data_IF_173453933776
#
_entry.id   IF_173453933776
#
_cell.length_a   1.000
_cell.length_b   1.000
_cell.length_c   1.000
_cell.angle_alpha   90.00
_cell.angle_beta   90.00
_cell.angle_gamma   90.00
#
_symmetry.space_group_name_H-M   'P 1'
#
loop_
_entity.id
_entity.type
_entity.pdbx_description
1 polymer ?
#
# COMPACT_ATOMS: atom_id res chain seq x y z
N UNK A 1 -0.18 17.62 1.91
CA UNK A 1 1.10 16.73 1.65
C UNK A 1 1.92 17.48 2.06
N UNK A 2 3.29 16.75 2.87
CA UNK A 2 4.21 17.11 4.17
C UNK A 2 5.64 17.16 3.30
N UNK A 3 5.74 16.26 2.34
CA UNK A 3 6.62 16.28 1.94
C UNK A 3 6.45 17.72 0.90
N UNK A 4 5.76 17.76 -0.15
CA UNK A 4 5.53 19.22 -0.94
C UNK A 4 5.53 20.79 0.02
N UNK A 5 5.46 20.72 1.33
CA UNK A 5 5.33 21.46 2.12
C UNK A 5 6.50 21.65 2.36
N UNK A 6 6.99 20.91 3.00
CA UNK A 6 9.11 20.55 3.34
C UNK A 6 10.07 21.21 2.61
N UNK A 7 9.73 20.84 1.01
CA UNK A 7 10.39 21.11 -0.15
C UNK A 7 10.21 22.58 -0.46
N UNK A 8 8.41 23.40 -0.39
CA UNK A 8 8.38 24.60 -0.81
C UNK A 8 8.96 25.64 0.84
N UNK A 9 8.82 25.26 1.85
CA UNK A 9 9.26 25.90 2.72
C UNK A 9 11.06 25.80 3.53
N UNK A 10 11.66 24.67 2.72
CA UNK A 10 13.28 24.85 2.89
C UNK A 10 13.63 25.01 1.61
N UNK A 11 12.81 25.17 0.48
CA UNK A 11 13.56 25.72 -0.64
C UNK A 11 14.44 24.70 -1.46
N UNK A 12 13.98 23.54 -1.12
CA UNK A 12 14.50 22.07 -1.89
C UNK A 12 13.92 22.17 -3.36
N UNK A 13 14.68 22.63 -4.12
CA UNK A 13 14.08 22.29 -5.34
C UNK A 13 13.64 21.20 -6.45
N UNK A 14 14.07 20.01 -5.70
CA UNK A 14 14.15 18.80 -6.44
C UNK A 14 13.16 17.60 -5.78
N UNK A 15 11.87 16.77 -5.70
CA UNK A 15 11.60 15.36 -5.24
C UNK A 15 12.04 14.75 -6.02
N UNK A 16 12.12 13.78 -5.78
CA UNK A 16 12.25 12.22 -6.28
C UNK A 16 11.06 11.24 -5.31
N UNK A 17 10.09 10.92 -6.42
CA UNK A 17 9.14 9.85 -5.68
C UNK A 17 9.45 8.72 -6.62
N UNK A 18 9.41 7.61 -6.21
CA UNK A 18 10.21 6.34 -6.58
C UNK A 18 9.25 5.84 -8.24
N UNK A 19 7.86 5.33 -7.88
CA UNK A 19 7.51 4.24 -8.91
C UNK A 19 6.83 5.01 -9.71
N UNK A 20 6.19 5.70 -11.24
CA UNK A 20 5.38 5.91 -12.05
C UNK A 20 4.43 4.72 -11.78
N UNK A 21 3.64 5.56 -11.05
CA UNK A 21 2.02 4.60 -11.40
C UNK A 21 1.52 4.44 -12.82
N UNK A 22 1.82 5.11 -13.73
CA UNK A 22 1.14 5.06 -15.09
C UNK A 22 1.95 3.93 -15.73
N UNK A 23 3.13 4.19 -15.37
CA UNK A 23 4.30 3.20 -16.31
C UNK A 23 4.28 1.66 -15.31
N UNK A 24 4.05 1.85 -14.27
CA UNK A 24 4.20 0.76 -12.97
C UNK A 24 2.80 -0.19 -13.15
N UNK A 25 1.45 0.48 -12.85
CA UNK A 25 -0.03 0.12 -12.78
C UNK A 25 -0.48 0.60 -13.84
N UNK A 26 -0.42 1.40 -14.90
CA UNK A 26 -1.37 2.02 -15.95
C UNK A 26 -2.36 3.19 -15.41
N UNK A 27 -1.91 3.20 -14.17
CA UNK A 27 -2.77 4.15 -13.46
C UNK A 27 -2.61 5.80 -13.96
N UNK A 28 -4.15 6.33 -14.12
CA UNK A 28 -3.91 7.87 -14.61
C UNK A 28 -3.79 9.07 -14.29
N UNK A 29 -3.30 8.72 -12.61
CA UNK A 29 -2.54 9.65 -12.19
C UNK A 29 -0.99 9.64 -12.55
N UNK A 30 -0.62 9.28 -12.90
CA UNK A 30 1.23 9.29 -13.27
C UNK A 30 0.90 10.32 -14.94
N UNK A 31 2.72 9.66 -14.76
CA UNK A 31 2.61 10.53 -16.19
C UNK A 31 3.45 9.43 -17.35
N UNK A 32 3.26 9.61 -18.68
CA UNK A 32 4.25 9.07 -19.71
C UNK A 32 5.42 9.38 -19.65
N UNK A 33 6.09 10.09 -18.60
CA UNK A 33 7.48 10.82 -18.39
C UNK A 33 8.01 10.65 -17.08
N UNK A 34 8.79 11.94 -16.79
CA UNK A 34 9.49 11.56 -15.50
C UNK A 34 9.16 12.82 -14.17
N UNK A 35 7.83 13.16 -15.22
CA UNK A 35 7.08 14.36 -14.72
C UNK A 35 5.77 13.76 -13.19
N UNK A 36 6.86 14.26 -12.33
CA UNK A 36 5.51 13.96 -11.12
C UNK A 36 4.52 14.66 -10.07
N UNK A 37 4.26 15.85 -11.26
CA UNK A 37 3.92 17.06 -10.51
C UNK A 37 2.03 17.02 -10.05
N UNK A 38 1.24 16.00 -11.04
CA UNK A 38 0.24 15.15 -10.73
C UNK A 38 -0.33 14.64 -9.65
N UNK A 39 0.79 14.60 -8.37
CA UNK A 39 0.83 14.02 -7.36
C UNK A 39 -0.36 14.16 -6.31
N UNK A 40 -0.83 15.18 -6.52
CA UNK A 40 -1.98 15.92 -5.74
C UNK A 40 -3.28 15.00 -6.16
N UNK A 41 -3.39 14.63 -7.83
CA UNK A 41 -4.68 13.98 -8.25
C UNK A 41 -4.25 12.60 -7.75
N UNK A 42 -4.03 12.26 -7.35
CA UNK A 42 -3.75 10.87 -6.59
C UNK A 42 -4.71 10.15 -5.73
N UNK A 43 -5.10 9.51 -5.96
CA UNK A 43 -6.66 8.83 -5.44
C UNK A 43 -6.55 8.72 -3.94
N UNK A 44 -5.74 8.36 -3.34
CA UNK A 44 -5.44 8.38 -1.93
C UNK A 44 -5.29 9.73 -1.26
N UNK A 45 -4.88 10.84 -1.82
CA UNK A 45 -4.81 12.28 -1.70
C UNK A 45 -6.18 12.92 -1.95
N UNK A 46 -7.11 12.55 -3.04
CA UNK A 46 -8.19 12.70 -3.40
C UNK A 46 -8.61 14.58 -3.33
N UNK A 47 -7.59 15.06 -3.92
CA UNK A 47 -7.10 16.42 -4.83
C UNK A 47 -6.52 17.29 -3.42
N UNK A 48 -6.44 16.82 -1.98
CA UNK A 48 -5.68 17.13 -1.09
C UNK A 48 -6.86 17.74 0.01
N UNK A 49 -7.72 17.47 -0.19
CA UNK A 49 -8.81 18.23 0.67
C UNK A 49 -8.99 17.88 2.05
N UNK A 50 -8.84 19.13 2.98
CA UNK A 50 -8.61 19.17 4.39
C UNK A 50 -9.90 19.41 5.07
N UNK A 51 -11.29 19.73 3.97
CA UNK A 51 -12.68 20.36 4.48
C UNK A 51 -13.27 19.17 5.16
N UNK A 52 -13.13 17.69 5.43
CA UNK A 52 -13.46 17.04 6.12
C UNK A 52 -13.14 17.08 8.01
N UNK A 53 -11.98 17.46 7.92
CA UNK A 53 -11.39 17.96 9.23
C UNK A 53 -11.63 18.87 9.51
N UNK A 54 -11.53 19.82 9.08
CA UNK A 54 -12.06 20.61 9.45
C UNK A 54 -13.38 21.09 9.74
N UNK A 55 -14.48 20.48 9.39
CA UNK A 55 -15.85 20.45 9.74
C UNK A 55 -15.90 19.20 10.77
N UNK A 56 -14.96 18.43 10.99
CA UNK A 56 -14.91 17.57 12.50
C UNK A 56 -14.44 18.32 13.63
N UNK A 57 -13.76 19.84 13.19
CA UNK A 57 -13.44 20.32 14.20
C UNK A 57 -11.85 20.73 14.19
N UNK A 58 -11.25 20.06 13.68
CA UNK A 58 -9.85 19.95 13.86
C UNK A 58 -9.42 21.55 13.58
N UNK A 59 -8.37 21.70 14.39
CA UNK A 59 -7.79 23.57 13.90
C UNK A 59 -7.21 23.17 12.60
N UNK A 60 -7.51 24.46 11.94
CA UNK A 60 -6.69 24.76 10.75
C UNK A 60 -5.07 24.60 11.33
N UNK A 61 -4.50 25.05 11.84
CA UNK A 61 -3.50 25.49 12.74
C UNK A 61 -2.58 24.02 12.66
N UNK A 62 -3.21 22.77 13.19
CA UNK A 62 -2.99 21.65 13.15
C UNK A 62 -3.08 21.17 11.86
N UNK A 63 -3.44 21.42 10.80
CA UNK A 63 -3.68 20.73 9.36
C UNK A 63 -2.64 20.98 8.74
N UNK A 64 -1.64 22.23 9.00
CA UNK A 64 -0.91 22.75 8.57
C UNK A 64 0.59 21.60 7.32
N UNK A 65 0.76 20.60 7.84
CA UNK A 65 1.38 19.71 7.00
C UNK A 65 0.48 18.89 6.47
N UNK A 66 -0.84 18.69 6.10
CA UNK A 66 -2.00 17.77 5.50
C UNK A 66 -2.16 19.18 4.41
N UNK A 67 -2.37 19.89 4.47
CA UNK A 67 -2.50 21.10 3.44
C UNK A 67 -1.73 21.18 1.97
N UNK A 68 -1.75 20.88 1.49
CA UNK A 68 -0.99 20.93 0.11
C UNK A 68 -0.94 22.21 -0.21
N UNK A 69 0.43 22.86 -0.42
CA UNK A 69 0.74 23.93 -0.95
C UNK A 69 0.34 25.11 -2.17
N UNK A 70 0.16 26.28 -2.04
CA UNK A 70 -0.67 26.84 -3.70
C UNK A 70 -0.09 26.35 -4.39
N UNK A 71 -1.00 26.46 -5.69
CA UNK A 71 0.15 26.44 -6.84
C UNK A 71 0.64 27.84 -7.58
N UNK A 72 0.78 28.91 -6.96
CA UNK A 72 1.86 29.74 -6.26
C UNK A 72 2.99 29.74 -5.50
N UNK A 73 2.94 28.73 -4.60
CA UNK A 73 3.40 28.49 -3.30
C UNK A 73 4.56 27.51 -4.21
N UNK A 74 4.29 26.39 -5.30
CA UNK A 74 5.00 25.50 -5.74
C UNK A 74 5.85 26.14 -7.18
N UNK A 75 4.92 27.06 -7.57
CA UNK A 75 5.74 27.71 -8.85
C UNK A 75 7.07 28.70 -8.44
N UNK A 76 6.39 29.64 -7.20
CA UNK A 76 7.76 30.64 -6.87
C UNK A 76 9.06 29.47 -6.41
N UNK A 77 8.60 28.51 -5.73
CA UNK A 77 9.81 27.25 -5.51
C UNK A 77 10.41 26.64 -6.62
N UNK A 78 9.87 27.08 -7.95
CA UNK A 78 10.58 26.51 -8.98
C UNK A 78 10.66 24.89 -8.63
N UNK A 79 9.43 23.95 -7.80
CA UNK A 79 9.81 22.32 -7.40
C UNK A 79 9.60 21.79 -8.81
N UNK A 80 10.61 20.71 -8.98
CA UNK A 80 10.51 20.03 -9.80
C UNK A 80 10.17 18.39 -8.84
N UNK A 81 9.29 17.97 -9.89
CA UNK A 81 8.87 16.08 -8.96
C UNK A 81 9.16 15.62 -9.95
N UNK A 82 9.75 14.71 -9.95
CA UNK A 82 10.10 13.32 -10.71
C UNK A 82 9.92 12.04 -10.20
N UNK A 83 9.49 11.29 -10.98
CA UNK A 83 9.47 9.52 -10.47
C UNK A 83 10.90 9.11 -11.17
N UNK A 84 11.19 8.31 -10.11
CA UNK A 84 12.65 7.74 -10.17
C UNK A 84 12.91 6.67 -11.04
N UNK A 85 11.38 5.74 -10.92
CA UNK A 85 11.17 4.52 -12.22
C UNK A 85 10.99 5.07 -13.33
N UNK A 86 10.85 6.37 -14.02
CA UNK A 86 11.03 6.65 -15.42
C UNK A 86 12.99 6.37 -16.06
N UNK A 87 13.79 7.26 -14.76
CA UNK A 87 15.25 7.32 -15.16
C UNK A 87 15.58 5.83 -15.01
N UNK A 88 15.07 5.06 -14.34
CA UNK A 88 16.16 3.32 -13.42
C UNK A 88 15.05 1.99 -14.13
N UNK A 89 15.93 1.78 -14.78
CA UNK A 89 14.97 0.76 -15.94
C UNK A 89 14.17 -0.37 -14.77
N UNK A 90 15.14 -0.17 -14.04
CA UNK A 90 14.38 -1.94 -12.95
C UNK A 90 13.95 -1.31 -11.98
N UNK A 91 13.70 -0.16 -11.68
CA UNK A 91 13.05 0.11 -10.42
C UNK A 91 11.57 -0.20 -10.17
N UNK A 92 11.64 -1.46 -9.53
CA UNK A 92 10.75 -2.35 -8.75
C UNK A 92 11.24 -3.14 -7.42
N UNK A 93 10.13 -3.44 -6.67
CA UNK A 93 10.53 -3.80 -5.49
C UNK A 93 11.78 -4.86 -5.08
N UNK A 94 11.64 -5.84 -5.86
CA UNK A 94 13.09 -6.94 -6.11
C UNK A 94 13.96 -6.49 -6.06
N UNK A 95 14.54 -5.54 -7.08
CA UNK A 95 15.76 -4.91 -7.12
C UNK A 95 16.27 -4.06 -6.56
N UNK A 96 15.24 -3.18 -6.29
CA UNK A 96 15.02 -2.27 -4.79
C UNK A 96 15.53 -2.61 -3.55
N UNK A 97 14.66 -3.89 -3.27
CA UNK A 97 14.91 -4.74 -2.17
C UNK A 97 15.81 -5.15 -1.75
N UNK A 98 16.56 -5.52 -3.09
CA UNK A 98 18.42 -6.25 -3.10
C UNK A 98 18.68 -5.43 -3.15
N UNK A 99 18.97 -4.13 -3.25
CA UNK A 99 19.68 -2.91 -3.03
C UNK A 99 20.02 -2.66 -1.82
N UNK A 100 18.74 -2.45 -1.53
CA UNK A 100 18.62 -1.74 -0.13
C UNK A 100 19.53 -2.98 0.57
N UNK A 101 19.25 -4.31 1.01
CA UNK A 101 19.70 -5.40 1.90
C UNK A 101 21.58 -5.31 1.32
N UNK A 102 21.84 -5.16 0.52
CA UNK A 102 23.56 -5.21 0.00
C UNK A 102 23.92 -4.18 1.21
N UNK A 103 23.40 -2.77 1.03
CA UNK A 103 23.31 -1.72 1.99
C UNK A 103 22.87 -1.46 3.56
N UNK A 104 22.54 -2.92 4.37
CA UNK A 104 22.23 -2.75 5.20
C UNK A 104 20.88 -2.52 5.59
N UNK A 105 20.07 -2.45 5.15
CA UNK A 105 18.61 -2.87 5.17
C UNK A 105 18.38 -3.89 5.81
N UNK A 106 17.65 -3.88 6.72
CA UNK A 106 17.34 -5.14 7.97
C UNK A 106 15.36 -5.83 7.15
N UNK A 107 15.58 -7.00 6.53
CA UNK A 107 14.11 -7.06 6.35
C UNK A 107 13.39 -7.95 7.65
N UNK A 108 12.67 -8.00 7.49
CA UNK A 108 11.54 -9.43 8.75
C UNK A 108 12.33 -10.33 8.31
N UNK A 109 12.08 -11.23 10.03
CA UNK A 109 12.99 -12.46 9.73
C UNK A 109 11.75 -12.96 10.64
N UNK A 110 12.40 -14.58 10.77
CA UNK A 110 11.32 -15.60 11.23
C UNK A 110 9.96 -15.50 11.12
N UNK A 111 9.22 -15.29 12.20
CA UNK A 111 7.82 -15.30 12.55
C UNK A 111 6.96 -14.28 11.59
N UNK A 112 7.74 -12.62 11.69
CA UNK A 112 7.46 -11.97 11.25
C UNK A 112 7.81 -11.77 9.52
N UNK A 113 8.03 -12.48 8.64
CA UNK A 113 8.38 -12.65 7.53
C UNK A 113 7.76 -14.40 7.06
N UNK A 114 7.04 -14.47 7.70
CA UNK A 114 6.59 -16.10 7.13
C UNK A 114 5.30 -15.85 6.72
N UNK A 115 4.30 -16.36 5.46
CA UNK A 115 4.11 -15.79 4.77
C UNK A 115 2.38 -16.77 4.98
N UNK A 116 2.73 -17.64 5.78
CA UNK A 116 1.35 -18.59 6.49
C UNK A 116 1.26 -17.32 7.99
N UNK A 117 2.02 -16.12 8.09
CA UNK A 117 1.45 -15.24 9.38
C UNK A 117 1.20 -14.06 8.66
N UNK A 118 1.59 -13.63 7.56
CA UNK A 118 1.22 -12.15 7.40
C UNK A 118 0.98 -12.15 6.11
N UNK A 119 0.75 -13.09 5.43
CA UNK A 119 0.01 -13.30 3.82
C UNK A 119 0.71 -12.14 2.99
N UNK A 120 1.93 -12.12 2.68
CA UNK A 120 2.72 -11.47 2.03
C UNK A 120 4.49 -12.40 1.72
N UNK A 121 4.95 -12.35 0.45
CA UNK A 121 6.57 -12.80 0.18
C UNK A 121 6.97 -12.24 0.21
N UNK A 122 7.20 -11.07 0.26
CA UNK A 122 8.27 -9.95 0.17
C UNK A 122 8.50 -9.57 1.67
N UNK A 123 9.50 -10.17 2.27
CA UNK A 123 9.86 -9.83 3.50
C UNK A 123 11.02 -8.27 4.04
N UNK A 124 10.81 -7.89 2.91
CA UNK A 124 11.38 -6.46 2.71
C UNK A 124 10.52 -5.26 2.82
N UNK A 125 9.23 -5.59 2.70
CA UNK A 125 8.35 -4.61 2.58
C UNK A 125 7.42 -4.08 4.02
N UNK A 126 7.05 -2.81 4.01
CA UNK A 126 6.29 -2.53 5.35
C UNK A 126 6.85 -2.80 6.74
N UNK A 127 8.32 -3.16 6.85
CA UNK A 127 9.12 -3.29 8.07
C UNK A 127 8.83 -2.18 9.07
N UNK A 128 8.68 -1.29 8.82
CA UNK A 128 8.54 -0.23 10.09
C UNK A 128 6.66 -0.56 10.87
N UNK A 129 6.02 -1.44 10.19
CA UNK A 129 4.61 -2.11 11.24
C UNK A 129 4.02 -2.84 10.62
N UNK A 130 3.24 -3.45 11.50
CA UNK A 130 2.37 -5.08 11.41
C UNK A 130 1.32 -4.54 10.61
N UNK A 131 0.67 -3.67 11.08
CA UNK A 131 -1.00 -3.70 10.31
C UNK A 131 -0.97 -3.20 9.07
N UNK A 132 0.00 -3.13 8.27
CA UNK A 132 -0.41 -3.42 6.59
C UNK A 132 -0.57 -4.94 6.69
N UNK A 133 -0.66 -5.90 7.49
CA UNK A 133 -0.84 -7.06 6.95
C UNK A 133 -2.60 -7.20 7.63
N UNK A 134 -2.72 -6.97 8.21
CA UNK A 134 -4.18 -6.98 8.47
C UNK A 134 -4.91 -5.80 7.73
N UNK A 135 -4.51 -4.68 7.25
CA UNK A 135 -4.85 -4.18 5.74
C UNK A 135 -5.24 -4.70 4.86
N UNK A 136 -4.02 -5.11 4.39
CA UNK A 136 -4.27 -6.47 3.46
C UNK A 136 -5.11 -7.81 3.32
N UNK A 137 -5.19 -8.08 4.60
CA UNK A 137 -6.68 -9.22 5.15
C UNK A 137 -7.78 -8.49 4.54
N UNK A 138 -8.41 -7.35 4.97
CA UNK A 138 -9.20 -6.52 5.05
C UNK A 138 -9.59 -6.76 3.57
N UNK A 139 -8.91 -5.98 2.81
CA UNK A 139 -8.66 -5.59 1.59
C UNK A 139 -9.30 -7.16 0.56
N UNK A 140 -8.34 -8.35 1.22
CA UNK A 140 -9.22 -9.54 0.40
C UNK A 140 -10.36 -10.02 1.26
N UNK A 141 -10.62 -9.78 2.24
CA UNK A 141 -11.95 -9.89 2.58
C UNK A 141 -13.27 -8.84 2.02
N UNK A 142 -13.03 -7.37 1.37
CA UNK A 142 -14.00 -6.82 0.43
C UNK A 142 -13.71 -7.03 -0.86
N UNK A 143 -12.25 -6.87 -1.33
CA UNK A 143 -12.10 -7.18 -2.74
C UNK A 143 -11.83 -9.03 -3.70
N UNK A 144 -11.64 -9.63 -2.71
CA UNK A 144 -11.45 -11.44 -2.92
C UNK A 144 -9.89 -10.84 -3.43
N UNK A 145 -8.86 -10.56 -3.24
CA UNK A 145 -7.56 -10.47 -3.26
C UNK A 145 -6.62 -9.40 -2.05
N UNK A 146 -5.61 -10.44 -1.66
CA UNK A 146 -4.68 -9.64 -0.80
C UNK A 146 -3.53 -9.28 -1.09
N UNK A 147 -2.56 -9.36 -0.33
CA UNK A 147 -1.36 -8.47 -1.12
C UNK A 147 -0.43 -9.38 -1.74
N UNK A 148 -0.65 -10.67 -1.79
CA UNK A 148 0.49 -11.61 -2.70
C UNK A 148 0.29 -11.75 -3.91
N UNK A 149 -1.12 -11.82 -4.24
CA UNK A 149 -1.70 -11.33 -5.65
C UNK A 149 -1.38 -10.53 -6.20
N UNK A 150 -1.13 -9.50 -5.48
CA UNK A 150 -0.32 -8.28 -6.02
C UNK A 150 1.17 -8.37 -6.51
N UNK A 151 1.94 -8.61 -4.99
CA UNK A 151 3.58 -9.36 -5.49
C UNK A 151 3.73 -10.37 -6.19
N UNK A 152 3.07 -11.10 -6.61
CA UNK A 152 3.12 -12.08 -7.74
C UNK A 152 2.75 -11.81 -9.11
N UNK A 153 1.88 -10.57 -9.31
CA UNK A 153 1.33 -9.58 -10.13
C UNK A 153 2.31 -8.86 -10.80
N UNK A 154 3.05 -8.22 -9.78
CA UNK A 154 4.33 -7.73 -10.78
C UNK A 154 5.83 -8.39 -10.66
N UNK A 155 5.71 -9.64 -10.25
CA UNK A 155 6.99 -10.84 -10.02
C UNK A 155 6.90 -11.18 -11.95
N UNK A 156 5.67 -11.57 -11.99
CA UNK A 156 4.87 -11.94 -13.42
C UNK A 156 5.27 -10.70 -14.97
N UNK A 157 5.16 -9.66 -14.28
CA UNK A 157 5.15 -8.68 -14.98
C UNK A 157 6.33 -8.76 -15.55
N UNK A 158 7.40 -8.79 -14.76
CA UNK A 158 8.54 -8.76 -14.71
C UNK A 158 9.91 -10.02 -15.38
N UNK A 159 9.03 -11.17 -15.29
CA UNK A 159 9.49 -11.72 -15.70
C UNK A 159 10.58 -12.88 -14.87
N UNK A 160 10.27 -12.59 -13.68
CA UNK A 160 10.72 -12.75 -12.87
C UNK A 160 10.31 -14.52 -11.70
N UNK A 161 9.00 -14.62 -12.33
CA UNK A 161 8.64 -15.66 -11.80
C UNK A 161 7.42 -16.08 -13.16
N UNK A 162 6.73 -17.50 -13.13
CA UNK A 162 5.91 -17.76 -13.85
C UNK A 162 4.56 -17.68 -13.27
N UNK A 163 3.62 -17.35 -14.37
CA UNK A 163 2.20 -17.55 -13.85
C UNK A 163 1.95 -18.56 -13.19
N UNK A 164 2.12 -19.67 -13.07
CA UNK A 164 2.07 -21.33 -12.24
C UNK A 164 2.59 -20.72 -11.01
N UNK A 165 3.90 -20.41 -10.88
CA UNK A 165 4.74 -20.47 -9.37
C UNK A 165 3.56 -18.94 -9.14
N UNK A 166 3.14 -18.56 -9.38
CA UNK A 166 2.50 -17.26 -8.67
C UNK A 166 1.23 -17.58 -8.19
N UNK A 167 0.46 -18.25 -9.10
CA UNK A 167 -0.46 -19.38 -8.70
C UNK A 167 -0.66 -20.15 -7.45
N UNK A 168 0.55 -20.93 -7.18
CA UNK A 168 1.22 -21.81 -6.02
C UNK A 168 0.92 -21.17 -4.98
N UNK A 169 1.83 -19.71 -5.40
CA UNK A 169 1.57 -18.86 -4.58
C UNK A 169 0.84 -17.98 -3.60
N UNK A 170 -0.04 -17.53 -4.81
CA UNK A 170 -1.36 -17.18 -4.52
C UNK A 170 -2.11 -17.55 -3.89
N UNK A 171 -2.53 -19.47 -3.95
CA UNK A 171 -3.32 -20.22 -3.43
C UNK A 171 -2.77 -20.91 -2.07
N UNK A 172 -2.06 -20.39 -1.89
CA UNK A 172 -1.00 -20.97 -0.30
C UNK A 172 -1.39 -19.50 0.51
N UNK A 173 -1.11 -18.38 -0.22
CA UNK A 173 -0.63 -16.88 1.11
C UNK A 173 -1.64 -16.19 1.12
N UNK A 174 -2.13 -15.97 -0.08
CA UNK A 174 -3.03 -14.87 -0.31
C UNK A 174 -4.32 -14.63 0.99
N UNK A 175 -4.31 -13.54 1.15
CA UNK A 175 -5.18 -13.42 2.50
C UNK A 175 -4.73 -14.15 3.71
N UNK A 176 -3.75 -14.82 3.89
CA UNK A 176 -3.60 -15.07 4.87
C UNK A 176 -3.35 -13.83 6.19
N UNK A 177 -3.82 -13.72 7.40
CA UNK A 177 -3.13 -12.76 8.27
C UNK A 177 -3.26 -13.83 10.09
N UNK A 178 -2.23 -14.03 10.48
CA UNK A 178 -2.48 -14.73 11.74
C UNK A 178 -3.02 -14.08 12.91
N UNK A 179 -3.81 -14.87 13.79
CA UNK A 179 -4.69 -14.20 14.96
C UNK A 179 -3.69 -13.30 15.62
N UNK A 180 -2.10 -13.59 15.86
CA UNK A 180 -1.36 -12.85 16.84
C UNK A 180 -1.46 -11.43 15.69
N UNK A 181 -1.76 -11.49 14.72
CA UNK A 181 -1.36 -9.91 13.98
C UNK A 181 -2.58 -8.91 14.24
N UNK A 182 -3.76 -9.70 14.18
CA UNK A 182 -5.43 -9.04 14.62
C UNK A 182 -5.12 -8.50 16.11
N UNK A 183 -4.96 -9.49 16.95
CA UNK A 183 -4.89 -9.71 18.16
C UNK A 183 -4.14 -8.23 18.65
N UNK A 184 -3.32 -8.14 18.35
CA UNK A 184 -2.00 -6.59 18.09
C UNK A 184 -2.89 -5.62 17.84
N UNK A 185 -3.18 -5.89 16.56
CA UNK A 185 -4.23 -4.29 16.21
C UNK A 185 -5.28 -4.35 17.11
N UNK A 186 -5.94 -5.10 17.58
CA UNK A 186 -7.02 -5.03 18.56
C UNK A 186 -6.72 -4.16 19.18
N UNK A 187 -5.74 -4.66 19.99
CA UNK A 187 -4.73 -4.22 21.53
C UNK A 187 -4.99 -2.92 21.21
N UNK A 188 -3.95 -2.56 20.00
CA UNK A 188 -3.21 -1.14 19.87
C UNK A 188 -5.27 0.10 19.71
N UNK A 189 -6.17 -0.54 18.91
CA UNK A 189 -7.36 0.36 18.89
C UNK A 189 -8.17 0.07 20.32
N UNK A 190 -7.44 -0.45 20.76
CA UNK A 190 -7.98 -0.81 22.48
C UNK A 190 -9.51 -1.40 22.00
N UNK A 191 -10.01 -2.01 21.32
CA UNK A 191 -11.39 -3.36 21.00
C UNK A 191 -10.69 -4.56 21.32
N UNK A 192 -12.02 -5.05 21.30
CA UNK A 192 -12.30 -6.93 21.17
C UNK A 192 -12.09 -7.73 20.10
N UNK A 193 -11.64 -8.50 20.22
CA UNK A 193 -11.17 -9.73 18.66
C UNK A 193 -13.29 -9.51 18.30
N UNK A 194 -14.04 -9.86 18.83
CA UNK A 194 -14.94 -9.93 18.71
C UNK A 194 -16.06 -8.66 17.85
N UNK A 195 -15.55 -7.51 18.33
CA UNK A 195 -15.91 -6.20 17.73
C UNK A 195 -15.06 -6.15 16.68
N UNK A 196 -14.07 -6.52 16.62
CA UNK A 196 -13.45 -6.59 15.00
C UNK A 196 -13.74 -7.72 14.35
N UNK A 197 -14.10 -9.28 14.54
CA UNK A 197 -14.69 -9.51 13.74
C UNK A 197 -16.44 -9.21 13.40
N UNK A 198 -16.96 -8.89 14.40
CA UNK A 198 -18.33 -7.99 13.82
C UNK A 198 -18.32 -7.01 12.65
N UNK A 199 -17.43 -5.88 12.63
CA UNK A 199 -17.04 -5.18 11.58
C UNK A 199 -16.98 -5.98 10.23
N UNK A 200 -15.43 -6.47 10.70
CA UNK A 200 -15.15 -7.26 9.32
C UNK A 200 -16.68 -8.27 8.78
N UNK A 201 -17.26 -9.13 9.10
CA UNK A 201 -18.03 -9.97 8.72
C UNK A 201 -19.27 -9.28 8.11
N UNK A 202 -19.46 -7.86 8.65
CA UNK A 202 -20.60 -6.63 8.12
C UNK A 202 -20.32 -6.63 6.68
N UNK A 203 -19.06 -6.34 6.52
CA UNK A 203 -17.72 -5.88 5.23
C UNK A 203 -18.16 -6.57 4.22
N UNK A 204 -17.86 -8.03 4.79
CA UNK A 204 -17.49 -8.81 3.93
C UNK A 204 -18.49 -9.25 2.49
N UNK A 205 -17.60 -9.02 1.31
CA UNK A 205 -18.45 -9.05 -0.04
C UNK A 205 -19.52 -10.18 -0.19
N UNK A 206 -20.70 -10.48 0.37
CA UNK A 206 -21.40 -11.46 0.11
C UNK A 206 -20.89 -12.15 -1.40
N UNK A 207 -20.79 -11.39 -2.53
CA UNK A 207 -21.06 -11.40 -4.08
C UNK A 207 -19.65 -12.55 -3.89
N UNK A 208 -18.68 -12.31 -3.45
CA UNK A 208 -17.57 -12.95 -3.78
C UNK A 208 -17.22 -14.09 -2.81
N UNK A 209 -18.11 -14.12 -1.24
CA UNK A 209 -17.45 -15.32 -0.47
C UNK A 209 -19.02 -15.93 -0.15
N UNK A 210 -18.74 -17.01 0.01
CA UNK A 210 -19.97 -18.01 0.23
C UNK A 210 -19.71 -19.10 1.67
N UNK A 211 -20.69 -18.71 2.48
CA UNK A 211 -20.58 -20.04 4.12
C UNK A 211 -20.47 -21.27 3.72
N UNK A 212 -19.53 -22.26 3.49
CA UNK A 212 -19.48 -23.34 3.61
C UNK A 212 -20.17 -23.95 4.67
N UNK A 213 -20.94 -25.70 4.28
CA UNK A 213 -21.48 -26.26 5.38
C UNK A 213 -21.02 -26.44 6.60
N UNK A 214 -19.96 -26.44 6.26
CA UNK A 214 -18.75 -26.61 7.59
C UNK A 214 -18.87 -25.27 8.36
N UNK A 215 -19.37 -24.17 7.97
CA UNK A 215 -19.35 -22.77 8.62
C UNK A 215 -17.92 -21.91 8.22
N UNK A 216 -17.13 -22.19 7.33
CA UNK A 216 -16.49 -21.79 6.93
C UNK A 216 -16.27 -21.06 6.20
N UNK A 217 -16.09 -19.47 5.93
CA UNK A 217 -15.60 -18.45 4.52
C UNK A 217 -14.51 -19.19 3.62
N UNK A 218 -15.27 -18.96 2.22
CA UNK A 218 -14.72 -19.27 1.26
C UNK A 218 -15.27 -18.52 -0.19
N UNK A 219 -14.08 -18.01 -0.53
CA UNK A 219 -14.19 -17.37 -1.84
C UNK A 219 -15.13 -18.34 -3.07
N UNK A 220 -16.02 -18.09 -3.82
CA UNK A 220 -16.67 -18.23 -4.58
C UNK A 220 -15.60 -18.50 -6.49
N UNK A 221 -15.01 -17.79 -6.05
CA UNK A 221 -14.05 -17.98 -7.51
C UNK A 221 -12.53 -17.60 -7.07
N UNK A 222 -11.92 -18.53 -7.33
CA UNK A 222 -10.61 -18.87 -7.07
C UNK A 222 -9.40 -18.26 -8.16
N UNK A 223 -8.29 -17.92 -7.61
CA UNK A 223 -7.48 -17.14 -8.62
C UNK A 223 -7.36 -18.48 -9.35
N UNK A 224 -7.23 -18.02 -10.80
CA UNK A 224 -7.13 -18.85 -11.75
C UNK A 224 -5.72 -18.24 -12.62
#
# INVERSE_FOLDING_TARGET
SSVVRCATSFKIPLIFLGENPALAFGSKSGSLDGDAKNIRAYDTLSGANIEPWLNWGIPKEKLYWYTFPSDYEIERAALRLVYLGFYIRDFNDIANGQFALDHGFMPRKGIEADPYETGSINAFECVDEDFVHVNQFLKFIKLGFGKVIQQVSVQIRHGEITREEGLKLARAFDGRCSDRLIENFCRYLEITTDEFWDVVDKNRNRDLWQLTNQGEWELRFKPE
#
